data_IF_009139631284
#
_entry.id   IF_009139631284
#
_cell.length_a   1.000
_cell.length_b   1.000
_cell.length_c   1.000
_cell.angle_alpha   90.00
_cell.angle_beta   90.00
_cell.angle_gamma   90.00
#
_symmetry.space_group_name_H-M   'P 1'
#
loop_
_entity.id
_entity.type
_entity.pdbx_description
1 polymer ?
#
# COMPACT_ATOMS: atom_id res chain seq x y z
N UNK A 1 -7.80 -6.65 33.21
CA UNK A 1 -6.92 -5.70 32.54
C UNK A 1 -7.12 -4.30 32.40
N UNK A 2 -6.53 -3.38 33.29
CA UNK A 2 -7.03 -2.08 33.80
C UNK A 2 -6.75 -0.80 32.40
N UNK A 3 -7.04 -0.67 31.24
CA UNK A 3 -6.85 -0.22 30.42
C UNK A 3 -6.24 1.32 31.22
N UNK A 4 -4.96 1.28 31.00
CA UNK A 4 -4.77 2.93 31.37
C UNK A 4 -5.11 4.12 30.34
N UNK A 5 -6.01 4.84 30.27
CA UNK A 5 -6.85 5.68 30.12
C UNK A 5 -5.24 6.54 29.74
N UNK A 6 -4.72 6.84 28.71
CA UNK A 6 -3.99 8.25 28.28
C UNK A 6 -3.29 7.66 26.73
N UNK A 7 -2.63 8.34 26.09
CA UNK A 7 -1.62 8.32 25.18
C UNK A 7 -0.44 6.82 25.64
N UNK A 8 0.03 5.92 25.05
CA UNK A 8 1.12 5.50 25.14
C UNK A 8 2.61 6.07 25.41
N UNK A 9 2.82 6.89 26.10
CA UNK A 9 3.85 7.89 26.00
C UNK A 9 5.46 7.36 25.08
N UNK A 10 5.66 6.22 25.41
CA UNK A 10 6.52 5.91 24.67
C UNK A 10 6.79 5.64 23.02
N UNK A 11 5.76 5.52 22.65
CA UNK A 11 5.30 5.69 21.69
C UNK A 11 4.96 6.90 20.76
N UNK A 12 3.53 7.92 21.43
CA UNK A 12 3.23 8.70 21.35
C UNK A 12 4.39 9.83 20.58
N UNK A 13 5.13 10.51 21.40
CA UNK A 13 5.97 11.59 21.90
C UNK A 13 7.26 11.25 21.15
N UNK A 14 7.21 10.09 20.37
CA UNK A 14 8.50 10.34 19.39
C UNK A 14 7.66 10.40 18.04
N UNK A 15 6.68 9.68 18.05
CA UNK A 15 6.30 9.98 16.69
C UNK A 15 5.77 11.23 16.23
N UNK A 16 5.10 11.78 17.42
CA UNK A 16 4.80 13.68 17.20
C UNK A 16 5.99 14.27 16.78
N UNK A 17 7.28 14.06 17.56
CA UNK A 17 8.23 15.14 17.25
C UNK A 17 8.61 14.73 15.88
N UNK A 18 8.69 13.56 15.85
CA UNK A 18 9.35 12.86 14.10
C UNK A 18 8.38 13.82 13.20
N UNK A 19 7.10 13.80 13.42
CA UNK A 19 6.31 14.04 12.29
C UNK A 19 6.29 15.43 12.24
N UNK A 20 6.30 16.24 13.34
CA UNK A 20 6.26 18.23 13.46
C UNK A 20 7.71 18.22 12.81
N UNK A 21 8.91 17.47 13.09
CA UNK A 21 10.39 18.11 12.41
C UNK A 21 9.91 18.19 10.87
N UNK A 22 8.99 16.55 10.57
CA UNK A 22 9.66 16.76 9.07
C UNK A 22 8.57 17.59 8.10
N UNK A 23 7.50 17.74 8.86
CA UNK A 23 6.69 18.58 8.41
C UNK A 23 7.13 20.34 8.82
N UNK A 24 7.70 20.70 9.57
CA UNK A 24 8.64 21.91 9.45
C UNK A 24 9.67 21.94 8.46
N UNK A 25 10.37 21.56 8.30
CA UNK A 25 11.36 21.03 7.20
C UNK A 25 10.68 21.31 6.40
N UNK A 26 9.83 20.31 5.78
CA UNK A 26 8.92 20.89 4.37
C UNK A 26 8.24 21.77 4.07
N UNK A 27 8.06 22.89 5.68
CA UNK A 27 7.63 24.50 5.10
C UNK A 27 8.65 25.38 5.41
N UNK A 28 10.09 25.25 5.74
CA UNK A 28 10.94 26.42 6.04
C UNK A 28 12.01 25.70 4.84
N UNK A 29 12.57 24.84 4.53
CA UNK A 29 13.21 24.65 3.69
C UNK A 29 12.91 23.50 2.16
N UNK A 30 11.79 23.90 1.39
CA UNK A 30 10.71 23.00 0.23
C UNK A 30 12.12 22.69 -0.41
N UNK A 31 12.56 23.37 -1.37
CA UNK A 31 13.65 22.67 -2.05
C UNK A 31 14.91 21.67 -1.52
N UNK A 32 15.56 22.25 -0.67
CA UNK A 32 16.79 21.66 0.10
C UNK A 32 15.98 20.28 0.40
N UNK A 33 14.64 20.04 0.96
CA UNK A 33 14.21 19.03 1.61
C UNK A 33 13.54 17.79 0.70
N UNK A 34 13.23 18.38 -0.40
CA UNK A 34 12.79 17.77 -1.67
C UNK A 34 13.70 16.85 -2.50
N UNK A 35 14.84 17.39 -2.53
CA UNK A 35 15.97 17.03 -3.35
C UNK A 35 16.68 16.00 -2.94
N UNK A 36 16.91 16.15 -1.02
CA UNK A 36 17.19 15.27 -0.41
C UNK A 36 16.69 13.96 0.26
N UNK A 37 14.89 14.24 0.17
CA UNK A 37 13.76 12.91 -0.35
C UNK A 37 14.05 12.16 -1.34
N UNK A 38 14.40 13.01 -2.45
CA UNK A 38 14.34 12.34 -3.53
C UNK A 38 16.14 11.43 -3.81
N UNK A 39 16.96 12.21 -3.40
CA UNK A 39 18.30 11.04 -3.06
C UNK A 39 18.16 9.91 -2.55
N UNK A 40 17.45 9.80 -1.39
CA UNK A 40 16.84 8.95 -0.37
C UNK A 40 16.37 7.90 -0.89
N UNK A 41 15.38 8.38 -1.72
CA UNK A 41 14.22 7.73 -2.48
C UNK A 41 14.86 6.58 -3.47
N UNK A 42 16.14 7.41 -4.45
CA UNK A 42 16.50 6.91 -5.14
C UNK A 42 17.48 5.97 -4.67
N UNK A 43 18.11 5.92 -3.76
CA UNK A 43 18.60 4.90 -3.23
C UNK A 43 18.37 4.12 -2.27
N UNK A 44 17.47 4.22 -2.18
CA UNK A 44 16.22 3.28 -1.31
C UNK A 44 16.07 1.87 -2.54
N UNK A 45 14.89 2.33 -3.88
CA UNK A 45 14.88 1.72 -4.96
C UNK A 45 16.12 0.97 -5.35
N UNK A 46 17.10 1.83 -5.69
CA UNK A 46 18.65 1.00 -6.13
C UNK A 46 19.06 0.05 -5.30
N UNK A 47 19.28 0.08 -3.96
CA UNK A 47 19.64 -1.04 -2.95
C UNK A 47 18.41 -2.02 -2.76
N UNK A 48 17.76 -1.66 -2.41
CA UNK A 48 16.35 -2.65 -1.86
C UNK A 48 14.99 -2.68 -2.80
N UNK A 49 14.49 -2.19 -3.84
CA UNK A 49 13.90 -2.13 -4.80
C UNK A 49 13.53 -4.29 -5.01
N UNK A 50 14.80 -4.38 -5.03
CA UNK A 50 14.70 -6.24 -5.04
C UNK A 50 13.87 -6.79 -4.22
N UNK A 51 14.37 -6.37 -3.10
CA UNK A 51 13.88 -6.94 -1.23
C UNK A 51 12.46 -6.69 -1.32
N UNK A 52 11.79 -5.03 -1.75
CA UNK A 52 10.76 -4.70 -1.72
C UNK A 52 9.62 -5.46 -2.75
N UNK A 53 9.91 -6.03 -4.20
CA UNK A 53 9.62 -6.93 -4.75
C UNK A 53 9.45 -7.98 -4.51
N UNK A 54 10.32 -8.69 -3.42
CA UNK A 54 10.62 -10.17 -3.26
C UNK A 54 9.31 -10.11 -2.18
N UNK A 55 9.50 -9.18 -1.56
CA UNK A 55 8.34 -9.00 -0.45
C UNK A 55 6.67 -9.15 -0.46
N UNK A 56 6.70 -8.62 -1.88
CA UNK A 56 5.37 -8.45 -2.01
C UNK A 56 4.83 -10.20 -2.79
N UNK A 57 5.51 -10.49 -3.65
CA UNK A 57 5.47 -12.27 -4.02
C UNK A 57 5.66 -13.01 -2.68
N UNK A 58 6.27 -12.94 -1.76
CA UNK A 58 6.07 -13.66 -0.32
C UNK A 58 5.10 -14.10 0.40
N UNK A 59 4.49 -12.42 0.38
CA UNK A 59 3.06 -12.04 1.02
C UNK A 59 2.32 -12.40 0.29
N UNK A 60 1.84 -12.40 -0.97
CA UNK A 60 0.65 -13.16 -2.24
C UNK A 60 0.99 -15.11 -2.13
N UNK A 61 1.96 -15.41 -2.15
CA UNK A 61 2.69 -16.88 -1.47
C UNK A 61 1.32 -17.43 0.06
N UNK A 62 2.30 -16.55 0.72
CA UNK A 62 1.95 -16.71 2.01
C UNK A 62 0.21 -16.61 2.10
N UNK A 63 -0.38 -15.66 1.10
CA UNK A 63 -1.77 -15.83 1.57
C UNK A 63 -2.83 -16.60 0.77
N UNK A 64 -1.78 -17.68 -0.42
CA UNK A 64 -1.94 -18.43 -1.05
C UNK A 64 -2.34 -19.40 -0.30
N UNK A 65 -0.83 -20.06 0.37
CA UNK A 65 -0.89 -21.12 1.70
C UNK A 65 -1.49 -21.16 2.54
N UNK A 66 -1.71 -19.99 3.04
CA UNK A 66 -2.94 -19.76 4.33
C UNK A 66 -4.22 -20.15 3.77
N UNK A 67 -4.72 -19.81 2.80
CA UNK A 67 -5.99 -20.22 2.05
C UNK A 67 -5.91 -21.50 1.93
N UNK A 68 -5.23 -22.59 1.12
CA UNK A 68 -4.99 -23.52 0.46
C UNK A 68 -4.84 -24.73 1.82
N UNK A 69 -4.45 -24.52 3.08
CA UNK A 69 -3.82 -25.02 3.79
C UNK A 69 -5.04 -25.11 4.89
N UNK A 70 -4.52 -26.28 5.59
CA UNK A 70 -5.59 -26.42 7.05
C UNK A 70 -5.65 -24.95 8.16
N UNK A 71 -4.70 -24.16 7.71
CA UNK A 71 -4.29 -22.95 8.54
C UNK A 71 -5.91 -22.19 7.97
N UNK A 72 -5.99 -22.50 7.38
CA UNK A 72 -7.23 -21.16 6.58
C UNK A 72 -8.88 -21.02 7.40
N UNK A 73 -8.74 -22.81 7.61
CA UNK A 73 -9.82 -23.13 9.01
C UNK A 73 -9.58 -22.48 9.85
N UNK A 74 -8.89 -21.93 10.61
CA UNK A 74 -8.46 -21.51 11.96
C UNK A 74 -9.50 -20.03 12.13
N UNK A 75 -10.22 -20.58 12.98
CA UNK A 75 -11.13 -19.79 13.16
C UNK A 75 -10.53 -18.30 14.08
N UNK A 76 -10.36 -17.07 13.79
CA UNK A 76 -9.93 -15.96 14.12
C UNK A 76 -11.05 -15.05 15.36
N UNK A 77 -10.84 -16.38 16.16
CA UNK A 77 -11.93 -15.90 17.49
C UNK A 77 -12.08 -17.28 18.57
N UNK A 78 -12.62 -17.41 19.16
CA UNK A 78 -13.05 -18.68 20.39
C UNK A 78 -13.99 -19.85 18.88
N UNK A 79 -13.63 -20.88 19.33
CA UNK A 79 -14.11 -21.84 18.11
C UNK A 79 -15.48 -21.97 18.12
N UNK A 80 -16.18 -21.36 19.68
CA UNK A 80 -17.99 -21.44 19.55
C UNK A 80 -18.28 -19.98 18.94
N UNK A 81 -17.61 -18.57 19.06
CA UNK A 81 -17.76 -17.13 18.72
C UNK A 81 -18.90 -17.00 16.95
N UNK A 82 -19.86 -16.27 16.94
CA UNK A 82 -20.53 -16.43 15.56
C UNK A 82 -19.80 -15.41 15.49
N UNK A 83 -19.41 -14.89 13.70
CA UNK A 83 -18.85 -13.66 12.86
C UNK A 83 -20.11 -12.40 13.62
N UNK A 84 -19.13 -11.26 13.65
CA UNK A 84 -19.66 -10.48 14.60
C UNK A 84 -20.89 -9.40 12.68
N UNK A 85 -20.31 -9.63 11.79
CA UNK A 85 -21.10 -8.90 11.02
C UNK A 85 -21.05 -10.12 9.92
N UNK A 86 -22.92 -9.62 8.69
CA UNK A 86 -22.40 -10.27 8.12
C UNK A 86 -21.54 -10.61 6.60
N UNK A 87 -21.93 -11.45 6.01
CA UNK A 87 -20.54 -11.51 4.94
C UNK A 87 -20.50 -10.19 3.89
N UNK A 88 -22.00 -9.76 3.58
CA UNK A 88 -22.02 -8.81 3.00
C UNK A 88 -21.72 -7.29 3.59
N UNK A 89 -22.03 -7.15 4.40
CA UNK A 89 -21.29 -5.80 5.60
C UNK A 89 -19.80 -5.92 5.54
N UNK A 90 -19.42 -7.11 6.39
CA UNK A 90 -18.00 -7.83 5.95
C UNK A 90 -17.16 -6.85 4.86
N UNK A 91 -17.94 -7.65 3.74
CA UNK A 91 -17.25 -7.46 2.16
C UNK A 91 -17.23 -5.69 2.36
N UNK A 92 -18.13 -5.11 2.55
CA UNK A 92 -18.06 -3.64 2.43
C UNK A 92 -17.61 -3.05 2.82
N UNK A 93 -17.44 -3.55 4.07
CA UNK A 93 -15.78 -2.94 5.47
C UNK A 93 -14.52 -2.94 4.84
N UNK A 94 -14.48 -4.26 3.99
CA UNK A 94 -13.22 -4.57 3.46
C UNK A 94 -13.21 -3.14 2.41
N UNK A 95 -13.54 -3.12 1.26
CA UNK A 95 -13.76 -2.13 0.27
C UNK A 95 -13.67 -0.33 0.71
N UNK A 96 -14.70 -0.22 2.01
CA UNK A 96 -14.65 0.93 2.53
C UNK A 96 -13.08 1.17 3.17
N UNK A 97 -12.69 0.42 3.61
CA UNK A 97 -11.56 0.78 4.38
C UNK A 97 -10.06 0.73 3.26
N UNK A 98 -10.45 -0.17 2.06
CA UNK A 98 -8.80 -0.16 1.70
C UNK A 98 -8.95 1.06 -0.34
N UNK A 99 -10.10 0.28 -0.33
CA UNK A 99 -10.26 1.19 -2.11
C UNK A 99 -10.64 2.95 -1.42
N UNK A 100 -9.72 3.52 -0.74
CA UNK A 100 -9.66 5.20 -0.34
C UNK A 100 -10.20 5.93 -1.70
N UNK A 101 -8.51 7.28 -1.35
CA UNK A 101 -8.46 8.25 -2.25
C UNK A 101 -7.72 7.91 -3.43
N UNK A 102 -7.00 6.80 -3.19
CA UNK A 102 -6.11 6.51 -4.19
C UNK A 102 -6.43 5.97 -5.54
N UNK A 103 -7.63 5.21 -4.95
CA UNK A 103 -8.41 5.12 -6.51
C UNK A 103 -9.24 6.63 -6.97
N UNK A 104 -9.95 7.32 -6.52
CA UNK A 104 -9.71 8.74 -6.83
C UNK A 104 -9.05 9.26 -7.79
N UNK A 105 -7.87 9.02 -6.77
CA UNK A 105 -6.54 10.30 -7.58
C UNK A 105 -5.92 9.36 -8.99
N UNK A 106 -5.36 7.73 -8.76
CA UNK A 106 -4.30 7.01 -9.66
C UNK A 106 -5.48 6.12 -10.61
N UNK A 107 -6.62 6.16 -10.22
CA UNK A 107 -7.68 5.35 -11.09
C UNK A 107 -7.59 5.89 -12.91
N UNK A 108 -7.34 7.38 -12.24
CA UNK A 108 -7.36 7.73 -13.97
C UNK A 108 -5.83 8.10 -14.24
N UNK A 109 -4.97 8.74 -13.26
CA UNK A 109 -3.84 9.00 -13.52
C UNK A 109 -2.83 8.17 -13.86
N UNK A 110 -3.05 7.11 -12.90
CA UNK A 110 -1.66 5.73 -13.44
C UNK A 110 -1.96 5.44 -14.73
N UNK A 111 -3.33 4.94 -15.36
CA UNK A 111 -3.18 4.44 -16.39
C UNK A 111 -2.91 5.39 -18.13
N UNK A 112 -2.72 6.60 -17.78
CA UNK A 112 -2.76 7.61 -18.95
C UNK A 112 -1.45 7.61 -18.34
N UNK A 113 -0.60 8.17 -17.21
CA UNK A 113 1.31 8.16 -17.44
C UNK A 113 2.17 6.88 -17.71
N UNK A 114 1.06 5.84 -17.65
CA UNK A 114 2.12 4.50 -18.32
C UNK A 114 1.13 4.31 -19.77
N UNK A 115 0.42 5.01 -20.30
CA UNK A 115 0.18 5.72 -21.62
C UNK A 115 1.38 6.39 -21.87
N UNK A 116 1.45 7.49 -21.58
CA UNK A 116 2.18 8.34 -22.10
C UNK A 116 3.89 8.22 -21.93
N UNK A 117 4.09 7.56 -21.51
CA UNK A 117 5.22 7.03 -20.60
C UNK A 117 5.62 5.39 -20.55
N UNK A 118 5.19 4.14 -21.66
CA UNK A 118 5.60 3.18 -21.34
C UNK A 118 6.60 2.64 -21.55
N UNK A 119 7.20 1.16 -20.42
CA UNK A 119 8.40 1.08 -20.36
C UNK A 119 8.89 0.78 -22.41
N UNK A 120 7.85 -0.24 -22.90
CA UNK A 120 8.20 -0.29 -23.97
C UNK A 120 7.08 0.24 -25.10
N UNK A 121 7.59 1.12 -25.82
CA UNK A 121 7.40 1.59 -27.33
C UNK A 121 7.03 0.66 -28.19
N UNK A 122 5.79 0.45 -28.65
CA UNK A 122 5.22 0.20 -29.65
C UNK A 122 4.62 1.05 -30.64
N UNK A 123 4.48 0.81 -32.10
CA UNK A 123 3.90 1.55 -33.08
C UNK A 123 2.43 1.45 -32.80
N UNK A 124 1.98 0.44 -32.32
CA UNK A 124 0.20 -0.36 -32.53
C UNK A 124 -0.41 0.72 -30.96
N UNK A 125 -0.54 1.82 -31.15
CA UNK A 125 -1.46 2.59 -30.19
C UNK A 125 -2.20 1.49 -29.26
N UNK A 126 -3.32 0.34 -30.14
CA UNK A 126 -3.75 -0.45 -29.05
C UNK A 126 -2.86 -1.41 -28.53
N UNK A 127 -1.85 -1.58 -28.90
CA UNK A 127 -1.10 -2.27 -27.36
C UNK A 127 -0.56 -1.45 -26.26
N UNK A 128 -0.06 -0.31 -26.85
CA UNK A 128 0.31 0.73 -25.90
C UNK A 128 -1.01 0.64 -24.24
N UNK A 129 -1.81 0.91 -25.15
CA UNK A 129 -3.37 0.96 -23.73
C UNK A 129 -3.42 -0.70 -23.40
N UNK A 130 -3.43 -1.65 -24.11
CA UNK A 130 -3.32 -3.18 -23.45
C UNK A 130 -2.38 -2.73 -22.18
N UNK A 131 -0.71 -2.56 -22.25
CA UNK A 131 0.41 -2.77 -21.45
C UNK A 131 -0.23 -1.46 -20.48
N UNK A 132 -0.47 -0.38 -21.00
CA UNK A 132 -0.71 0.46 -19.67
C UNK A 132 -1.83 -0.33 -18.42
N UNK A 133 -2.96 -0.37 -18.70
CA UNK A 133 -3.88 -1.05 -18.43
C UNK A 133 -3.57 -2.40 -17.30
N UNK A 134 -2.51 -2.95 -17.83
CA UNK A 134 -2.29 -4.43 -17.62
C UNK A 134 -1.34 -3.84 -16.03
N UNK A 135 -0.33 -2.61 -16.32
CA UNK A 135 0.16 -2.43 -15.36
C UNK A 135 -0.29 -1.90 -14.19
N UNK A 136 -1.34 -0.86 -14.66
CA UNK A 136 -2.33 -0.65 -13.35
C UNK A 136 -2.82 -2.00 -12.65
N UNK A 137 -3.31 -2.54 -13.59
CA UNK A 137 -4.14 -3.85 -12.79
C UNK A 137 -2.96 -4.60 -11.71
N UNK A 138 -1.68 -4.99 -12.00
CA UNK A 138 -1.22 -5.22 -11.47
C UNK A 138 -0.44 -4.86 -9.99
N UNK A 139 -0.48 -2.69 -9.83
CA UNK A 139 -0.25 -2.34 -8.75
C UNK A 139 -1.68 -2.42 -8.12
N UNK A 140 -2.76 -2.61 -8.53
CA UNK A 140 -3.88 -2.72 -7.77
C UNK A 140 -4.75 -3.43 -7.78
N UNK A 141 -4.38 -4.88 -8.45
CA UNK A 141 -4.88 -6.19 -7.98
C UNK A 141 -4.14 -7.01 -7.85
N UNK A 142 -4.10 -8.16 -8.45
CA UNK A 142 -2.81 -9.26 -7.96
C UNK A 142 -2.10 -9.43 -8.99
#
# INVERSE_FOLDING_TARGET
>A
MQRKKGAYAPVFYPAIVIAAILSLLGVLVPVAFANNIDIIQNLILEKFGWAYILAMCIFVCICLILMFSRFGDIKLGQDHELPEYTNLSWFAMLFATGMGIGLMFYGVAEPLNHFLSPPNLSPDSLEMVKQAMNTTFFHWGI
#
